data_IF_672300477894
#
_entry.id   IF_672300477894
#
_cell.length_a   1.000
_cell.length_b   1.000
_cell.length_c   1.000
_cell.angle_alpha   90.00
_cell.angle_beta   90.00
_cell.angle_gamma   90.00
#
_symmetry.space_group_name_H-M   'P 1'
#
loop_
_entity.id
_entity.type
_entity.pdbx_description
1 polymer ?
#
# COMPACT_ATOMS: atom_id res chain seq x y z
N UNK A 1 7.32 -3.48 9.84
CA UNK A 1 6.11 -2.90 7.90
C UNK A 1 6.20 -4.31 7.66
N UNK A 2 7.31 -5.25 7.40
CA UNK A 2 7.17 -6.08 6.04
C UNK A 2 6.32 -7.03 6.44
N UNK A 3 6.21 -7.55 7.64
CA UNK A 3 5.14 -7.91 8.01
C UNK A 3 3.34 -7.59 8.32
N UNK A 4 3.52 -6.53 7.39
CA UNK A 4 1.76 -5.83 7.75
C UNK A 4 0.97 -6.61 6.26
N UNK A 5 1.48 -7.09 5.22
CA UNK A 5 0.80 -7.84 4.44
C UNK A 5 0.71 -9.38 4.71
N UNK A 6 1.59 -9.50 5.57
CA UNK A 6 1.41 -11.39 5.91
C UNK A 6 0.08 -11.85 6.42
N UNK A 7 -0.88 -10.43 7.55
CA UNK A 7 -2.00 -11.01 8.14
C UNK A 7 -3.20 -11.52 6.78
N UNK A 8 -2.93 -10.50 5.50
CA UNK A 8 -3.86 -10.61 4.33
C UNK A 8 -3.20 -11.53 3.49
N UNK A 9 -1.87 -11.70 3.64
CA UNK A 9 -1.87 -13.06 2.58
C UNK A 9 -2.23 -14.44 3.33
N UNK A 10 -2.34 -14.48 5.06
CA UNK A 10 -2.94 -15.54 6.01
C UNK A 10 -4.26 -15.43 5.63
N UNK A 11 -5.68 -14.58 5.41
CA UNK A 11 -6.68 -14.37 4.92
C UNK A 11 -6.38 -15.33 3.68
N UNK A 12 -6.24 -14.79 2.56
CA UNK A 12 -6.27 -15.43 1.62
C UNK A 12 -6.23 -16.62 1.36
N UNK A 13 -4.98 -17.02 2.10
CA UNK A 13 -4.87 -18.32 2.44
C UNK A 13 -5.80 -19.71 3.21
N UNK A 14 -6.63 -18.63 4.28
CA UNK A 14 -7.66 -19.54 4.82
C UNK A 14 -8.86 -19.26 3.50
N UNK A 15 -8.91 -18.55 3.18
CA UNK A 15 -10.37 -18.52 2.15
C UNK A 15 -10.20 -18.72 0.42
N UNK A 16 -9.05 -19.06 0.05
CA UNK A 16 -8.62 -20.02 -0.88
C UNK A 16 -8.78 -19.11 -1.97
N UNK A 17 -9.11 -18.03 -1.83
CA UNK A 17 -9.41 -16.43 -2.94
C UNK A 17 -9.17 -14.96 -2.84
N UNK A 18 -8.88 -14.13 -3.70
CA UNK A 18 -7.81 -13.14 -3.09
C UNK A 18 -8.76 -12.03 -2.87
N UNK A 19 -9.96 -11.94 -3.28
CA UNK A 19 -10.91 -10.82 -3.28
C UNK A 19 -10.64 -9.65 -4.09
N UNK A 20 -10.71 -8.64 -3.54
CA UNK A 20 -10.74 -7.46 -4.31
C UNK A 20 -9.14 -6.94 -4.55
N UNK A 21 -8.36 -7.72 -2.97
CA UNK A 21 -6.73 -7.00 -3.21
C UNK A 21 -6.05 -7.19 -4.59
N UNK A 22 -5.62 -6.00 -4.64
CA UNK A 22 -4.49 -5.55 -5.97
C UNK A 22 -3.14 -6.23 -5.34
N UNK A 23 -2.68 -6.37 -6.84
CA UNK A 23 -1.36 -7.08 -6.30
C UNK A 23 0.09 -5.92 -7.17
N UNK A 24 -0.68 -4.61 -7.60
CA UNK A 24 0.20 -3.88 -7.43
C UNK A 24 1.22 -3.41 -6.23
N UNK A 25 0.54 -3.39 -4.72
CA UNK A 25 1.32 -2.82 -3.25
C UNK A 25 2.53 -4.52 -3.49
N UNK A 26 1.98 -5.25 -3.71
CA UNK A 26 3.18 -6.48 -3.38
C UNK A 26 4.22 -6.35 -4.30
N UNK A 27 4.07 -5.99 -5.56
CA UNK A 27 5.03 -6.09 -6.57
C UNK A 27 5.47 -4.13 -6.72
N UNK A 28 5.22 -3.11 -6.09
CA UNK A 28 5.53 -2.21 -5.90
C UNK A 28 6.78 -2.41 -4.39
N UNK A 29 6.26 -3.34 -3.27
CA UNK A 29 7.01 -3.55 -2.52
C UNK A 29 8.23 -4.84 -2.67
N UNK A 30 8.35 -5.12 -3.61
CA UNK A 30 9.64 -6.33 -4.25
C UNK A 30 10.37 -5.10 -4.88
N UNK A 31 9.69 -4.30 -5.52
CA UNK A 31 10.69 -3.59 -6.42
C UNK A 31 11.27 -2.37 -5.34
N UNK A 32 10.80 -1.54 -4.76
CA UNK A 32 11.20 -1.24 -3.77
C UNK A 32 12.53 -1.66 -2.73
N UNK A 33 12.17 -3.02 -2.22
CA UNK A 33 13.35 -3.50 -1.32
C UNK A 33 14.29 -3.95 -2.20
N UNK A 34 14.06 -4.57 -3.58
CA UNK A 34 15.24 -5.18 -4.25
C UNK A 34 15.94 -3.86 -4.80
N UNK A 35 15.61 -2.62 -4.98
CA UNK A 35 16.51 -1.61 -5.43
C UNK A 35 17.23 -1.23 -3.92
N UNK A 36 16.80 -1.10 -2.88
CA UNK A 36 17.47 -0.87 -1.63
C UNK A 36 18.24 -1.74 -1.13
N UNK A 37 17.94 -3.36 -1.77
CA UNK A 37 18.73 -4.33 -1.33
C UNK A 37 20.23 -4.10 -2.07
N UNK A 38 20.21 -3.85 -3.48
CA UNK A 38 20.93 -3.16 -4.58
C UNK A 38 22.31 -1.77 -4.21
N UNK A 39 21.51 -0.81 -3.65
CA UNK A 39 21.90 0.06 -2.85
C UNK A 39 23.04 -0.01 -2.06
N UNK A 40 22.32 -0.62 -0.61
CA UNK A 40 23.21 -1.37 0.05
C UNK A 40 24.63 -2.58 0.03
N UNK A 41 24.22 -3.12 -1.41
CA UNK A 41 25.21 -3.70 -1.59
C UNK A 41 26.49 -2.95 -2.63
N UNK A 42 26.36 -1.69 -2.90
CA UNK A 42 27.28 -0.68 -3.45
C UNK A 42 27.56 0.16 -2.40
N UNK A 43 27.07 0.79 -1.56
CA UNK A 43 27.32 1.59 -1.06
C UNK A 43 28.46 0.30 0.18
N UNK A 44 28.54 -0.89 0.10
CA UNK A 44 29.33 -1.48 1.23
C UNK A 44 28.23 -1.80 2.46
N UNK A 45 27.26 -1.61 2.81
CA UNK A 45 26.02 -1.04 3.79
C UNK A 45 25.58 -2.27 3.88
N UNK A 46 26.08 -3.45 4.18
CA UNK A 46 26.06 -5.04 4.44
C UNK A 46 24.93 -5.10 5.76
N UNK A 47 24.99 -4.26 6.77
CA UNK A 47 24.38 -3.87 8.11
C UNK A 47 24.07 -2.79 8.07
N UNK A 48 22.53 -2.34 8.55
CA UNK A 48 21.09 -2.89 8.61
C UNK A 48 20.71 -2.81 6.85
N UNK A 49 21.32 -1.75 5.94
CA UNK A 49 20.62 -1.50 4.34
C UNK A 49 20.55 -3.02 3.85
N UNK A 50 21.18 -3.54 3.51
CA UNK A 50 21.27 -4.85 2.30
C UNK A 50 20.67 -6.06 3.23
N UNK A 51 20.79 -6.09 4.35
CA UNK A 51 19.98 -7.28 5.43
C UNK A 51 18.86 -7.07 5.42
N UNK A 52 18.29 -6.23 5.93
CA UNK A 52 16.74 -5.67 5.86
C UNK A 52 16.17 -5.60 4.69
N UNK A 53 16.94 -5.25 3.88
CA UNK A 53 16.18 -5.36 2.35
C UNK A 53 16.38 -6.90 1.59
N UNK A 54 16.93 -7.17 1.91
CA UNK A 54 16.97 -8.85 1.41
C UNK A 54 15.84 -9.24 2.12
N UNK A 55 15.35 -9.38 3.41
CA UNK A 55 14.41 -9.98 4.64
C UNK A 55 12.81 -10.01 3.68
N UNK A 56 13.07 -8.07 3.60
CA UNK A 56 11.87 -7.60 2.79
C UNK A 56 11.97 -8.09 1.16
N UNK A 57 12.56 -8.50 0.34
CA UNK A 57 12.70 -9.00 -0.44
C UNK A 57 12.56 -10.21 -0.94
N UNK A 58 12.63 -10.93 -0.37
CA UNK A 58 12.51 -12.79 0.00
C UNK A 58 11.08 -12.69 0.68
N UNK A 59 10.60 -11.35 1.81
CA UNK A 59 9.35 -11.65 1.78
C UNK A 59 8.16 -11.52 0.70
N UNK A 60 8.35 -10.74 0.12
CA UNK A 60 7.66 -10.21 -1.13
C UNK A 60 7.79 -11.04 -2.11
N UNK A 61 8.73 -11.86 -2.59
CA UNK A 61 8.62 -13.11 -3.03
C UNK A 61 7.76 -14.09 -2.95
N UNK A 62 7.96 -14.15 -1.71
CA UNK A 62 6.80 -15.53 -1.13
C UNK A 62 5.41 -14.49 -1.26
N UNK A 63 4.92 -13.66 -0.51
CA UNK A 63 4.27 -13.36 -0.45
C UNK A 63 3.38 -13.22 -1.95
N UNK A 64 4.10 -12.79 -2.98
CA UNK A 64 3.61 -12.73 -4.48
C UNK A 64 3.22 -13.79 -5.08
N UNK A 65 4.68 -15.13 -4.28
CA UNK A 65 3.80 -16.59 -4.91
C UNK A 65 2.56 -16.91 -4.36
N UNK A 66 1.95 -16.72 -3.28
CA UNK A 66 0.80 -17.23 -2.80
C UNK A 66 -0.20 -16.41 -3.41
N UNK A 67 0.16 -15.13 -3.70
CA UNK A 67 -0.75 -14.05 -4.15
C UNK A 67 -1.08 -14.65 -5.26
N UNK A 68 -0.34 -14.90 -6.47
CA UNK A 68 -0.41 -15.40 -7.63
C UNK A 68 -0.93 -17.10 -7.63
N UNK A 69 -0.90 -18.05 -6.79
CA UNK A 69 -1.42 -18.84 -6.22
C UNK A 69 -2.66 -19.43 -6.59
N UNK A 70 -3.29 -18.01 -5.95
CA UNK A 70 -4.78 -17.85 -5.86
C UNK A 70 -5.47 -17.27 -6.07
N UNK A 71 -4.99 -16.38 -6.93
CA UNK A 71 -5.43 -15.42 -8.04
C UNK A 71 -6.41 -15.82 -9.48
N UNK A 72 -7.35 -15.76 -9.14
CA UNK A 72 -8.19 -16.22 -10.55
C UNK A 72 -7.65 -15.00 -12.03
N UNK A 73 -7.14 -14.33 -11.56
CA UNK A 73 -7.06 -12.94 -12.19
C UNK A 73 -4.99 -13.26 -12.62
N UNK A 74 -4.71 -14.57 -13.58
CA UNK A 74 -3.24 -14.66 -13.09
C UNK A 74 -2.69 -13.75 -14.81
N UNK A 75 -3.93 -13.41 -15.94
CA UNK A 75 -3.58 -12.65 -16.66
C UNK A 75 -2.82 -11.31 -16.17
N UNK A 76 -3.67 -10.55 -15.54
CA UNK A 76 -3.03 -9.43 -15.15
C UNK A 76 -2.21 -9.22 -13.78
N UNK A 77 -1.78 -10.45 -13.45
CA UNK A 77 -0.30 -10.01 -12.93
C UNK A 77 0.78 -10.61 -13.19
N UNK A 78 0.57 -11.69 -14.59
CA UNK A 78 1.67 -11.65 -15.25
C UNK A 78 1.87 -10.77 -16.30
N UNK A 79 1.16 -9.45 -16.32
CA UNK A 79 1.51 -8.59 -17.28
C UNK A 79 2.30 -7.48 -16.14
N UNK A 80 1.76 -7.23 -14.97
CA UNK A 80 2.66 -6.46 -13.87
C UNK A 80 3.76 -7.36 -13.68
N UNK A 81 3.99 -8.49 -13.52
CA UNK A 81 5.40 -8.91 -13.24
C UNK A 81 5.96 -8.79 -14.73
N UNK A 82 5.68 -8.78 -15.67
CA UNK A 82 6.16 -8.65 -16.95
C UNK A 82 6.37 -7.37 -17.59
N UNK A 83 6.49 -5.97 -16.76
CA UNK A 83 6.99 -4.61 -16.27
C UNK A 83 8.23 -4.80 -15.38
N UNK A 84 7.63 -5.29 -13.79
CA UNK A 84 8.21 -5.06 -13.05
C UNK A 84 9.74 -5.96 -12.92
N UNK A 85 10.03 -7.42 -13.39
CA UNK A 85 10.84 -7.87 -13.62
C UNK A 85 12.06 -7.26 -14.26
N UNK A 86 11.73 -7.02 -15.48
CA UNK A 86 12.59 -6.50 -16.61
C UNK A 86 12.97 -4.97 -15.91
N UNK A 87 12.67 -4.16 -15.10
CA UNK A 87 13.05 -3.61 -14.48
C UNK A 87 13.88 -3.72 -13.80
N UNK A 88 13.77 -4.51 -12.46
CA UNK A 88 14.75 -4.59 -11.58
C UNK A 88 16.04 -5.40 -11.74
N UNK A 89 15.64 -6.46 -13.19
CA UNK A 89 17.04 -7.21 -13.62
C UNK A 89 18.03 -5.87 -14.71
N UNK A 90 17.38 -5.13 -15.21
CA UNK A 90 18.12 -4.12 -15.63
C UNK A 90 19.23 -3.36 -14.54
N UNK A 91 18.03 -3.16 -13.39
CA UNK A 91 19.21 -1.94 -12.18
C UNK A 91 20.09 -3.26 -12.26
N UNK A 92 19.55 -4.61 -11.96
CA UNK A 92 20.73 -5.89 -11.24
C UNK A 92 21.72 -5.72 -11.96
N UNK A 93 21.61 -5.37 -13.56
CA UNK A 93 22.53 -5.65 -14.49
C UNK A 93 23.34 -4.68 -14.46
N UNK A 94 22.76 -3.19 -13.91
CA UNK A 94 23.69 -2.17 -14.21
C UNK A 94 24.74 -1.70 -12.88
N UNK A 95 23.80 -2.04 -11.92
CA UNK A 95 24.66 -2.35 -10.59
C UNK A 95 25.59 -3.71 -10.96
N UNK A 96 25.52 -4.26 -11.26
CA UNK A 96 27.03 -5.71 -11.16
C UNK A 96 27.82 -5.06 -12.10
N UNK A 97 27.36 -4.59 -13.27
CA UNK A 97 28.73 -4.43 -14.63
C UNK A 97 29.13 -2.81 -13.92
N UNK A 98 28.64 -2.14 -13.07
CA UNK A 98 28.67 -0.74 -12.71
C UNK A 98 29.32 -1.03 -11.44
N UNK A 99 29.52 -2.16 -10.42
CA UNK A 99 30.29 -2.46 -9.40
C UNK A 99 31.46 -2.96 -9.69
N UNK A 100 31.51 -3.78 -11.15
CA UNK A 100 32.74 -4.65 -11.53
C UNK A 100 33.98 -3.96 -12.23
N UNK A 101 33.27 -1.92 -12.63
CA UNK A 101 33.65 -0.97 -13.48
C UNK A 101 34.22 -1.43 -14.59
N UNK A 102 33.09 -1.75 -15.57
CA UNK A 102 32.78 -1.79 -16.98
C UNK A 102 32.25 -1.22 -17.56
N UNK A 103 31.74 -0.23 -16.29
CA UNK A 103 30.72 1.41 -17.26
C UNK A 103 31.45 2.23 -17.28
N UNK A 104 32.63 2.31 -16.83
CA UNK A 104 33.46 3.74 -16.82
C UNK A 104 33.23 4.60 -15.62
N UNK A 105 32.57 4.04 -14.88
CA UNK A 105 32.13 4.71 -14.21
C UNK A 105 32.85 4.67 -12.55
N UNK A 106 32.78 5.62 -11.63
CA UNK A 106 33.34 5.02 -9.89
C UNK A 106 32.18 4.48 -9.44
N UNK A 107 32.32 3.71 -8.97
CA UNK A 107 31.36 2.48 -7.96
C UNK A 107 30.49 4.08 -6.72
N UNK A 108 31.19 4.92 -6.43
CA UNK A 108 30.12 5.79 -5.82
C UNK A 108 29.52 6.64 -6.87
N UNK A 109 29.44 6.62 -7.90
CA UNK A 109 28.61 7.30 -8.90
C UNK A 109 27.05 6.48 -9.55
N UNK A 110 27.88 4.95 -9.23
CA UNK A 110 26.69 4.46 -9.97
C UNK A 110 26.15 4.24 -8.47
N UNK A 111 26.49 4.04 -7.33
CA UNK A 111 25.53 3.89 -6.04
C UNK A 111 24.72 5.23 -5.81
N UNK A 112 25.04 6.71 -6.27
CA UNK A 112 24.76 7.46 -6.30
C UNK A 112 23.09 7.40 -6.95
N UNK A 113 23.48 7.66 -8.65
CA UNK A 113 22.34 6.53 -8.89
C UNK A 113 21.62 6.38 -8.85
N UNK A 114 21.88 4.86 -8.57
CA UNK A 114 21.31 3.93 -7.58
C UNK A 114 20.18 4.25 -6.33
N UNK A 115 20.72 4.99 -5.63
CA UNK A 115 20.28 5.94 -4.42
C UNK A 115 19.53 6.44 -5.00
N UNK A 116 18.93 7.69 -6.32
CA UNK A 116 18.37 8.42 -6.58
C UNK A 116 16.78 7.52 -7.05
N UNK A 117 17.18 6.37 -7.56
CA UNK A 117 16.40 5.35 -8.47
C UNK A 117 15.62 4.97 -7.09
N UNK A 118 16.27 4.47 -5.95
CA UNK A 118 15.61 4.20 -4.65
C UNK A 118 14.83 4.77 -3.82
N UNK A 119 15.29 6.25 -3.68
CA UNK A 119 14.32 7.49 -3.28
C UNK A 119 13.01 7.51 -4.20
N UNK A 120 13.24 7.82 -5.26
CA UNK A 120 12.06 7.61 -6.09
C UNK A 120 11.35 6.75 -5.87
N UNK A 121 11.63 5.15 -5.79
CA UNK A 121 11.11 4.32 -5.69
C UNK A 121 9.83 4.27 -4.52
N UNK A 122 10.76 4.98 -3.44
CA UNK A 122 10.37 4.84 -1.64
C UNK A 122 9.14 5.46 -2.01
N UNK A 123 9.00 6.83 -3.02
CA UNK A 123 8.52 7.92 -2.45
C UNK A 123 7.49 7.72 -3.60
N UNK A 124 7.61 6.82 -4.76
CA UNK A 124 6.40 6.41 -5.33
C UNK A 124 5.38 5.20 -4.31
N UNK A 125 6.20 4.18 -3.42
CA UNK A 125 5.73 3.31 -2.51
C UNK A 125 4.62 3.99 -1.95
N UNK A 126 5.10 5.06 -0.91
CA UNK A 126 4.32 5.48 -0.02
C UNK A 126 3.20 6.39 -0.57
N UNK A 127 2.82 6.58 -1.81
CA UNK A 127 1.92 7.57 -2.37
C UNK A 127 0.48 6.41 -1.77
N UNK A 128 0.42 5.53 -1.75
CA UNK A 128 -0.65 4.98 -0.83
C UNK A 128 -1.13 5.32 0.03
N UNK A 129 -0.93 5.09 1.24
CA UNK A 129 -0.15 6.39 2.80
C UNK A 129 -0.20 8.23 1.86
N UNK A 130 0.18 8.01 1.31
CA UNK A 130 -0.49 9.74 1.11
C UNK A 130 -1.95 10.01 0.53
N UNK A 131 -2.65 9.45 -0.73
CA UNK A 131 -3.71 9.02 -0.63
C UNK A 131 -4.96 8.88 0.81
N UNK A 132 -4.43 8.21 1.35
CA UNK A 132 -5.28 7.68 2.57
C UNK A 132 -5.65 8.98 3.58
N UNK A 133 -4.35 9.93 3.51
CA UNK A 133 -4.68 10.96 4.18
C UNK A 133 -5.06 12.38 3.44
N UNK A 134 -5.22 12.56 1.90
CA UNK A 134 -6.04 13.50 1.20
C UNK A 134 -7.23 13.43 1.89
N UNK A 135 -7.44 11.67 1.92
CA UNK A 135 -8.89 11.45 2.01
C UNK A 135 -9.54 11.79 3.28
N UNK A 136 -8.60 11.78 4.36
CA UNK A 136 -8.97 12.02 5.77
C UNK A 136 -9.03 13.89 5.61
N UNK A 137 -8.38 14.48 5.30
CA UNK A 137 -8.64 15.93 4.83
C UNK A 137 -9.86 16.10 4.00
N UNK A 138 -10.06 15.43 3.11
CA UNK A 138 -11.21 15.59 2.49
C UNK A 138 -12.50 15.33 2.81
N UNK A 139 -12.80 14.70 3.90
CA UNK A 139 -13.78 13.72 4.60
C UNK A 139 -13.78 14.14 6.11
N UNK A 140 -12.92 14.95 6.40
CA UNK A 140 -12.72 15.67 7.86
C UNK A 140 -13.26 14.50 9.00
N UNK A 141 -12.61 13.17 8.52
CA UNK A 141 -12.91 11.99 9.60
C UNK A 141 -11.92 11.36 9.06
N UNK A 142 -11.20 11.16 10.85
CA UNK A 142 -10.11 9.86 11.19
C UNK A 142 -10.22 8.26 10.64
N UNK A 143 -11.74 8.04 10.91
CA UNK A 143 -12.53 6.94 10.41
C UNK A 143 -11.25 5.30 10.13
N UNK A 144 -10.65 6.28 9.07
CA UNK A 144 -9.87 4.92 8.42
C UNK A 144 -8.10 4.97 8.57
N UNK A 145 -7.75 5.83 9.59
CA UNK A 145 -6.52 5.58 9.75
C UNK A 145 -6.76 4.58 11.43
N UNK A 146 -5.39 4.01 10.94
CA UNK A 146 -4.93 3.04 12.23
C UNK A 146 -3.53 3.89 12.95
N UNK A 147 -3.59 4.55 13.91
CA UNK A 147 -3.43 5.34 14.60
C UNK A 147 -2.13 4.49 15.26
N UNK A 148 -2.14 3.18 15.49
CA UNK A 148 -0.87 2.32 16.11
C UNK A 148 -0.15 2.37 15.08
N UNK A 149 -0.71 1.61 13.73
CA UNK A 149 0.00 1.46 12.58
C UNK A 149 1.17 2.79 12.20
N UNK A 150 0.13 4.00 12.10
CA UNK A 150 1.04 5.41 11.89
C UNK A 150 1.96 5.48 12.63
N UNK A 151 2.03 5.15 14.45
CA UNK A 151 2.54 5.46 15.06
C UNK A 151 4.40 4.59 15.21
N UNK A 152 3.73 3.32 14.97
CA UNK A 152 4.73 2.35 14.56
C UNK A 152 5.63 3.01 13.77
N UNK A 153 5.11 2.98 12.15
CA UNK A 153 5.50 3.39 11.23
C UNK A 153 6.80 5.02 10.87
N UNK A 154 6.09 5.89 12.11
CA UNK A 154 6.94 6.92 12.33
C UNK A 154 8.09 7.06 13.25
N UNK A 155 7.75 5.88 13.80
CA UNK A 155 9.03 5.31 15.16
C UNK A 155 10.00 4.67 14.33
N UNK A 156 9.82 3.74 12.98
CA UNK A 156 10.49 3.52 12.33
C UNK A 156 11.13 3.71 10.45
N UNK A 157 10.41 5.57 10.63
CA UNK A 157 11.27 6.32 9.70
C UNK A 157 12.25 6.80 10.89
N UNK A 158 11.94 7.61 11.82
CA UNK A 158 13.05 8.13 12.87
C UNK A 158 14.33 7.54 13.08
N UNK A 159 13.78 5.85 13.73
CA UNK A 159 15.49 5.02 13.96
C UNK A 159 16.16 5.45 12.47
N UNK A 160 15.45 5.16 11.01
CA UNK A 160 16.01 5.35 10.00
C UNK A 160 16.68 6.34 9.50
N UNK A 161 16.00 7.82 10.12
CA UNK A 161 16.06 8.89 10.22
C UNK A 161 18.13 9.00 10.58
N UNK A 162 18.20 8.42 12.38
CA UNK A 162 19.09 8.37 12.89
C UNK A 162 20.12 8.01 12.57
N UNK A 163 19.61 6.36 12.09
CA UNK A 163 21.13 5.78 11.10
C UNK A 163 21.48 6.73 10.21
N UNK A 164 20.51 7.06 9.32
CA UNK A 164 21.29 7.91 7.88
C UNK A 164 22.02 8.99 8.55
N UNK A 165 21.71 9.34 9.41
CA UNK A 165 22.45 10.59 10.08
C UNK A 165 23.98 10.13 10.65
N UNK A 166 23.89 9.28 11.24
CA UNK A 166 25.23 8.07 11.90
C UNK A 166 26.17 7.91 10.51
N UNK A 167 25.60 7.58 9.42
CA UNK A 167 26.71 6.80 8.26
C UNK A 167 26.64 8.33 7.51
N UNK A 168 26.45 9.16 7.94
CA UNK A 168 26.24 10.67 6.89
C UNK A 168 25.63 10.14 4.96
N UNK A 169 24.56 9.66 5.38
CA UNK A 169 23.88 9.12 3.98
C UNK A 169 22.91 9.61 3.69
N UNK A 170 22.92 10.50 2.74
CA UNK A 170 21.90 11.71 2.47
C UNK A 170 20.72 11.23 1.95
N UNK A 171 20.77 10.42 0.79
CA UNK A 171 19.49 9.15 0.34
C UNK A 171 18.41 8.92 1.64
N UNK A 172 19.26 7.99 2.53
CA UNK A 172 18.49 7.70 3.61
C UNK A 172 17.71 8.72 4.56
N UNK A 173 18.92 9.99 4.91
CA UNK A 173 18.35 10.69 5.42
C UNK A 173 17.06 11.70 4.89
N UNK A 174 17.06 11.58 3.21
CA UNK A 174 16.24 12.54 3.02
C UNK A 174 14.44 11.71 2.48
N UNK A 175 15.01 10.53 2.55
CA UNK A 175 13.36 9.90 2.63
C UNK A 175 12.81 10.20 3.88
N UNK A 176 13.61 9.87 4.80
CA UNK A 176 12.92 9.44 6.02
C UNK A 176 12.57 10.89 6.68
N UNK A 177 13.53 11.81 6.43
CA UNK A 177 12.87 13.22 6.87
C UNK A 177 11.35 13.58 6.22
N UNK A 178 11.27 13.19 5.24
CA UNK A 178 9.77 13.33 4.41
C UNK A 178 8.88 12.38 4.60
N UNK A 179 9.30 10.95 5.46
CA UNK A 179 8.01 10.47 6.35
C UNK A 179 7.59 10.56 7.04
N UNK A 180 8.93 10.80 8.05
CA UNK A 180 8.80 11.65 9.62
C UNK A 180 8.04 12.69 9.65
N UNK A 181 7.77 13.75 8.77
CA UNK A 181 6.98 14.55 8.67
C UNK A 181 5.58 14.58 8.22
N UNK A 182 5.80 13.73 7.19
CA UNK A 182 4.45 13.19 6.88
C UNK A 182 3.63 12.28 7.68
N UNK A 183 4.17 11.49 8.71
CA UNK A 183 3.86 10.65 9.45
C UNK A 183 3.52 11.62 10.71
N UNK A 184 4.49 12.69 11.10
CA UNK A 184 3.62 13.34 12.16
C UNK A 184 2.56 14.43 12.09
N UNK A 185 2.40 15.15 10.87
CA UNK A 185 1.30 15.87 10.16
C UNK A 185 0.35 14.68 10.41
N UNK A 186 -0.14 13.12 9.55
CA UNK A 186 -0.76 12.54 9.78
C UNK A 186 -1.19 12.06 11.53
N UNK A 187 -0.49 12.21 12.10
CA UNK A 187 -0.46 12.07 13.78
C UNK A 187 -1.40 13.63 14.20
N UNK A 188 -1.13 14.74 14.01
CA UNK A 188 -1.61 15.63 14.23
C UNK A 188 -3.06 15.66 13.36
N UNK A 189 -3.05 15.47 12.54
CA UNK A 189 -4.69 15.34 11.39
C UNK A 189 -5.42 14.54 12.71
N UNK A 190 -5.29 13.28 12.94
CA UNK A 190 -6.04 12.45 14.05
C UNK A 190 -6.22 13.41 15.21
N UNK A 191 -5.74 14.15 15.83
CA UNK A 191 -5.79 14.80 16.99
C UNK A 191 -7.04 16.17 16.84
N UNK A 192 -6.85 16.40 15.70
CA UNK A 192 -8.05 17.72 15.47
C UNK A 192 -9.22 17.16 14.79
N UNK A 193 -9.16 15.64 14.08
CA UNK A 193 -10.68 14.81 13.67
C UNK A 193 -11.01 14.44 14.36
N UNK A 194 -12.28 14.26 14.59
CA UNK A 194 -12.69 13.36 15.73
C UNK A 194 -13.03 11.71 14.94
N UNK A 195 -12.45 10.82 15.59
CA UNK A 195 -12.57 9.62 14.87
C UNK A 195 -13.75 9.18 14.80
N UNK A 196 -14.49 9.50 15.36
CA UNK A 196 -16.54 9.22 15.81
C UNK A 196 -16.95 9.89 14.54
N UNK A 197 -16.18 10.58 14.03
CA UNK A 197 -17.38 11.62 12.62
C UNK A 197 -17.30 10.47 11.49
N UNK A 198 -18.34 9.77 11.37
CA UNK A 198 -17.94 9.16 10.21
C UNK A 198 -18.67 10.06 8.79
N UNK A 199 -17.94 10.10 7.25
CA UNK A 199 -18.69 10.46 6.46
C UNK A 199 -19.44 10.35 5.67
N UNK A 200 -20.19 9.25 6.55
CA UNK A 200 -21.14 7.96 5.48
C UNK A 200 -22.72 8.16 6.25
N UNK A 201 -23.52 8.20 5.67
CA UNK A 201 -25.10 8.55 6.41
C UNK A 201 -25.34 7.89 7.74
N UNK A 202 -25.86 8.44 8.85
CA UNK A 202 -26.57 7.56 10.08
C UNK A 202 -27.37 6.42 9.32
N UNK A 203 -26.92 5.43 9.32
CA UNK A 203 -27.48 4.04 9.45
C UNK A 203 -26.54 2.77 8.78
N UNK A 204 -25.29 3.09 8.83
CA UNK A 204 -24.41 2.23 8.42
C UNK A 204 -23.25 1.54 9.90
N UNK A 205 -24.20 1.29 10.65
CA UNK A 205 -23.94 0.73 12.22
C UNK A 205 -24.62 -0.55 13.25
N UNK A 206 -24.37 -1.58 12.36
CA UNK A 206 -24.34 -2.62 13.69
C UNK A 206 -23.88 -4.31 13.23
N UNK A 207 -22.59 -4.39 13.26
CA UNK A 207 -22.21 -5.83 13.42
C UNK A 207 -20.93 -5.60 14.28
N UNK A 208 -20.82 -6.44 15.44
CA UNK A 208 -19.87 -5.99 16.62
C UNK A 208 -18.49 -6.80 15.78
N UNK A 209 -18.24 -7.27 14.93
CA UNK A 209 -17.18 -8.76 14.54
C UNK A 209 -16.35 -8.24 13.84
N UNK A 210 -16.59 -6.66 13.35
CA UNK A 210 -15.44 -6.23 12.59
C UNK A 210 -14.27 -5.29 12.97
N UNK A 211 -14.14 -4.92 14.57
CA UNK A 211 -12.78 -4.95 15.51
C UNK A 211 -11.78 -5.35 15.32
N UNK A 212 -11.38 -6.15 14.00
CA UNK A 212 -10.42 -6.96 13.65
C UNK A 212 -9.77 -6.53 12.31
N UNK A 213 -10.32 -5.83 11.57
CA UNK A 213 -10.05 -5.91 10.28
C UNK A 213 -8.66 -4.63 10.18
N UNK A 214 -7.97 -5.18 9.86
CA UNK A 214 -6.69 -4.81 9.62
C UNK A 214 -7.02 -5.27 7.77
N UNK A 215 -7.52 -4.22 7.15
CA UNK A 215 -7.64 -3.99 5.85
C UNK A 215 -6.92 -2.83 5.28
N UNK A 216 -6.05 -3.34 4.76
CA UNK A 216 -4.84 -3.07 3.81
C UNK A 216 -5.60 -3.24 2.31
N UNK A 217 -7.07 -2.86 2.43
CA UNK A 217 -7.47 -2.94 1.01
C UNK A 217 -7.24 -1.13 0.79
N UNK A 218 -6.33 -1.32 -0.61
CA UNK A 218 -6.44 -0.11 -1.54
C UNK A 218 -7.71 -0.33 -2.50
N UNK A 219 -8.57 0.17 -1.83
CA UNK A 219 -9.99 0.56 -2.66
C UNK A 219 -9.66 1.16 -3.65
N UNK A 220 -8.84 0.89 -5.01
CA UNK A 220 -9.28 1.33 -6.49
C UNK A 220 -10.53 1.82 -6.22
N UNK A 221 -11.05 2.86 -6.02
CA UNK A 221 -12.16 3.19 -6.48
C UNK A 221 -11.81 3.03 -7.97
N UNK A 222 -12.85 2.32 -8.76
CA UNK A 222 -12.87 2.27 -10.35
C UNK A 222 -13.36 3.71 -10.36
N UNK A 223 -12.62 4.88 -10.77
CA UNK A 223 -12.80 5.93 -11.38
C UNK A 223 -13.43 6.21 -12.96
N UNK A 224 -15.12 5.21 -12.47
CA UNK A 224 -15.88 5.24 -13.79
C UNK A 224 -16.96 6.51 -14.12
N UNK A 225 -16.11 7.30 -15.62
CA UNK A 225 -16.26 8.26 -15.98
C UNK A 225 -17.44 9.28 -15.87
N UNK A 226 -17.21 10.60 -14.78
CA UNK A 226 -18.56 11.12 -14.77
C UNK A 226 -18.55 11.90 -16.04
N UNK A 227 -19.56 11.36 -16.91
CA UNK A 227 -20.10 12.11 -18.29
C UNK A 227 -21.03 11.18 -18.79
N UNK A 228 -21.31 9.63 -18.60
CA UNK A 228 -22.45 9.01 -19.35
C UNK A 228 -23.84 9.04 -17.98
N UNK A 229 -24.00 9.66 -16.85
CA UNK A 229 -24.73 9.01 -16.26
C UNK A 229 -25.86 10.42 -15.71
N UNK A 230 -25.75 11.53 -16.49
CA UNK A 230 -26.70 12.44 -16.26
C UNK A 230 -28.01 12.20 -17.32
N UNK A 231 -28.14 11.50 -18.40
CA UNK A 231 -28.84 11.46 -19.35
C UNK A 231 -30.16 10.47 -19.52
N UNK A 232 -29.55 9.15 -18.44
CA UNK A 232 -30.37 7.79 -18.16
C UNK A 232 -31.30 7.91 -17.24
N UNK A 233 -31.19 8.92 -15.99
CA UNK A 233 -31.37 8.89 -14.77
C UNK A 233 -32.96 9.41 -14.52
N UNK A 234 -33.52 10.31 -15.77
CA UNK A 234 -34.87 10.89 -15.94
C UNK A 234 -36.46 10.17 -16.32
N UNK A 235 -36.05 8.78 -16.65
CA UNK A 235 -37.17 8.26 -17.08
C UNK A 235 -37.39 6.75 -16.38
N UNK A 236 -37.31 6.18 -14.75
CA UNK A 236 -37.85 5.19 -14.22
C UNK A 236 -38.93 5.64 -13.81
N UNK A 237 -40.21 4.96 -13.72
CA UNK A 237 -41.40 5.31 -13.13
C UNK A 237 -40.86 5.02 -11.83
N UNK A 238 -41.97 5.92 -11.01
CA UNK A 238 -42.31 5.60 -9.64
C UNK A 238 -42.71 4.28 -9.23
N UNK A 239 -41.71 3.06 -7.78
CA UNK A 239 -42.95 2.00 -7.09
C UNK A 239 -43.99 2.39 -6.58
N UNK A 240 -44.83 1.99 -7.43
CA UNK A 240 -46.10 1.95 -6.87
C UNK A 240 -46.41 1.19 -5.49
N UNK A 241 -46.72 1.51 -4.61
CA UNK A 241 -47.09 1.18 -2.88
C UNK A 241 -48.42 0.45 -3.41
N UNK A 242 -48.57 -0.84 -3.18
CA UNK A 242 -49.36 -1.60 -3.06
C UNK A 242 -49.96 -2.44 -1.56
N UNK A 243 -50.56 -1.40 -1.31
CA UNK A 243 -51.33 -1.82 0.34
C UNK A 243 -51.62 -3.62 0.21
N UNK A 244 -50.83 -4.58 0.48
CA UNK A 244 -51.54 -5.85 0.84
C UNK A 244 -52.29 -6.09 2.17
N UNK A 245 -53.30 -6.47 1.70
CA UNK A 245 -54.58 -6.71 2.63
C UNK A 245 -53.90 -7.93 3.83
N UNK A 246 -54.39 -8.14 4.98
CA UNK A 246 -53.70 -8.91 5.97
C UNK A 246 -54.34 -10.28 5.79
N UNK A 247 -54.25 -11.60 5.71
CA UNK A 247 -55.22 -12.82 5.58
C UNK A 247 -56.24 -13.26 7.12
N UNK A 248 -57.42 -13.08 6.88
CA UNK A 248 -58.24 -13.35 8.10
C UNK A 248 -58.55 -14.61 8.33
N UNK A 249 -57.99 -15.33 9.62
CA UNK A 249 -58.13 -16.14 10.07
C UNK A 249 -60.02 -17.02 10.16
N UNK A 250 -60.36 -17.91 9.51
CA UNK A 250 -61.55 -18.37 9.45
C UNK A 250 -61.59 -18.92 10.85
N UNK A 251 -62.49 -18.33 11.53
CA UNK A 251 -63.41 -18.58 13.12
C UNK A 251 -64.13 -19.96 12.94
N UNK A 252 -63.64 -20.66 13.76
CA UNK A 252 -64.01 -21.97 14.10
C UNK A 252 -64.93 -22.08 15.17
N UNK A 253 -66.42 -22.30 14.36
CA UNK A 253 -67.26 -22.33 15.26
C UNK A 253 -68.33 -23.02 14.63
#
# INVERSE_FOLDING_TARGET
MVASPSLLMRRIHQQKHVGVSSVIPLAALLANSHIWMMYGYLDSNFFPVFSCFLVGDLCALVYLSIYFYYTTERRYVLRVLAVVIPILLLVSVYVIVGGLGYTGQTTKQVSTIVGCIADFAGICLYGAPMEKLFQVLKHKSAVFINIHMVIAGTTNNVIWLTYGILITNWFIIFINVLFVTLGTFTLCLYKVYNPKTHPLQDGWNTHPDDEEEISVSIDLTPHLESKASKKSLTNLPSPEYSAVSSPLDPLRR
#
